data_IF_265062204443
#
_entry.id   IF_265062204443
#
_cell.length_a   1.000
_cell.length_b   1.000
_cell.length_c   1.000
_cell.angle_alpha   90.00
_cell.angle_beta   90.00
_cell.angle_gamma   90.00
#
_symmetry.space_group_name_H-M   'P 1'
#
loop_
_entity.id
_entity.type
_entity.pdbx_description
1 polymer ?
#
# COMPACT_ATOMS: atom_id res chain seq x y z
N UNK A 1 -5.42 1.08 -8.35
CA UNK A 1 -5.61 -0.63 -8.63
C UNK A 1 -6.30 -1.12 -9.38
N UNK A 2 -6.14 -2.54 -10.20
CA UNK A 2 -7.25 -2.98 -10.66
C UNK A 2 -8.77 -3.44 -10.46
N UNK A 3 -8.68 -3.39 -8.81
CA UNK A 3 -9.97 -4.16 -8.48
C UNK A 3 -11.11 -2.91 -9.03
N UNK A 4 -10.68 -1.81 -9.28
CA UNK A 4 -11.62 -0.12 -8.42
C UNK A 4 -11.97 0.10 -10.37
N UNK A 5 -13.62 0.23 -10.42
CA UNK A 5 -14.02 0.76 -11.95
C UNK A 5 -14.28 1.90 -11.32
N UNK A 6 -14.02 2.48 -12.09
CA UNK A 6 -14.40 4.00 -12.41
C UNK A 6 -15.92 4.32 -13.14
N UNK A 7 -17.01 4.85 -12.30
CA UNK A 7 -18.47 4.37 -13.55
C UNK A 7 -19.10 5.95 -12.92
N UNK A 8 -20.36 6.44 -13.97
CA UNK A 8 -20.95 7.58 -13.99
C UNK A 8 -21.04 7.36 -12.40
N UNK A 9 -21.79 6.22 -11.53
CA UNK A 9 -22.52 6.36 -10.18
C UNK A 9 -21.28 6.32 -8.77
N UNK A 10 -19.93 6.86 -9.53
CA UNK A 10 -19.28 6.28 -8.34
C UNK A 10 -18.06 5.39 -8.79
N UNK A 11 -17.12 5.34 -7.90
CA UNK A 11 -15.99 3.95 -7.74
C UNK A 11 -16.93 2.72 -6.98
N UNK A 12 -16.94 2.07 -7.97
CA UNK A 12 -17.42 0.00 -7.61
C UNK A 12 -16.23 -0.31 -7.77
N UNK A 13 -16.19 -1.39 -6.83
CA UNK A 13 -14.91 -2.71 -6.46
C UNK A 13 -15.45 -3.73 -6.82
N UNK A 14 -14.45 -4.57 -7.50
CA UNK A 14 -14.89 -5.72 -8.44
C UNK A 14 -13.63 -7.14 -7.92
N UNK A 15 -14.05 -8.25 -8.37
CA UNK A 15 -13.12 -9.31 -8.05
C UNK A 15 -13.41 -9.82 -6.54
N UNK A 16 -14.54 -9.75 -6.51
CA UNK A 16 -15.13 -10.22 -5.07
C UNK A 16 -14.92 -11.62 -4.74
N UNK A 17 -14.76 -12.68 -6.05
CA UNK A 17 -14.40 -14.44 -5.57
C UNK A 17 -13.42 -15.04 -4.64
N UNK A 18 -12.29 -14.04 -4.10
CA UNK A 18 -11.83 -14.03 -2.77
C UNK A 18 -12.14 -13.61 -1.49
N UNK A 19 -13.06 -12.80 -1.62
CA UNK A 19 -12.88 -12.27 -0.35
C UNK A 19 -13.08 -12.94 0.92
N UNK A 20 -12.75 -12.37 1.95
CA UNK A 20 -12.63 -12.96 3.05
C UNK A 20 -12.75 -12.26 4.69
N UNK A 21 -13.42 -12.32 5.65
CA UNK A 21 -12.85 -11.73 6.45
C UNK A 21 -11.52 -11.81 7.12
N UNK A 22 -11.18 -10.24 7.43
CA UNK A 22 -10.08 -10.44 7.89
C UNK A 22 -9.53 -9.17 8.37
N UNK A 23 -8.72 -8.81 9.37
CA UNK A 23 -8.54 -7.57 9.29
C UNK A 23 -7.89 -6.59 8.60
N UNK A 24 -8.85 -5.12 8.78
CA UNK A 24 -8.46 -4.18 8.03
C UNK A 24 -7.69 -3.76 8.02
N UNK A 25 -6.34 -3.94 8.09
CA UNK A 25 -5.36 -3.28 7.98
C UNK A 25 -4.41 -4.19 6.79
N UNK A 26 -5.02 -5.46 6.57
CA UNK A 26 -4.46 -6.15 5.12
C UNK A 26 -4.39 -5.44 3.96
N UNK A 27 -5.71 -4.99 3.71
CA UNK A 27 -6.26 -4.09 2.47
C UNK A 27 -6.14 -2.79 2.41
N UNK A 28 -5.92 -2.25 3.83
CA UNK A 28 -5.18 -1.19 3.97
C UNK A 28 -3.91 -0.60 3.36
N UNK A 29 -2.74 -1.76 4.11
CA UNK A 29 -1.55 -1.57 3.39
C UNK A 29 -1.57 -2.79 1.95
N UNK A 30 -2.26 -3.64 1.53
CA UNK A 30 -2.17 -3.61 -0.29
C UNK A 30 -2.63 -2.39 -0.51
N UNK A 31 -3.38 -1.84 -0.26
CA UNK A 31 -3.73 -0.63 -0.85
C UNK A 31 -2.50 0.57 -0.83
N UNK A 32 -2.21 0.81 0.33
CA UNK A 32 -0.67 1.61 0.45
C UNK A 32 0.84 0.69 -0.56
N UNK A 33 0.37 -0.26 -0.61
CA UNK A 33 1.97 -0.97 -1.42
C UNK A 33 1.27 -0.34 -2.83
N UNK A 34 0.36 -0.76 -3.73
CA UNK A 34 -0.25 -0.20 -4.80
C UNK A 34 -0.13 1.17 -5.18
N UNK A 35 -0.56 2.11 -4.02
CA UNK A 35 -0.31 3.51 -4.68
C UNK A 35 1.15 3.96 -4.05
N UNK A 36 1.74 3.17 -3.84
CA UNK A 36 3.22 3.84 -3.43
C UNK A 36 4.07 3.05 -4.38
N UNK A 37 4.24 1.70 -4.75
CA UNK A 37 5.00 0.88 -5.13
C UNK A 37 4.28 0.34 -6.54
N UNK A 38 2.94 0.38 -7.17
CA UNK A 38 2.70 -0.56 -8.15
C UNK A 38 3.73 0.26 -9.10
N UNK A 39 2.64 -0.24 -10.63
CA UNK A 39 3.46 0.25 -12.07
C UNK A 39 3.23 1.94 -11.95
N UNK A 40 4.37 2.34 -12.25
CA UNK A 40 4.79 4.04 -12.90
C UNK A 40 3.67 4.02 -13.80
N UNK A 41 3.64 5.29 -14.26
CA UNK A 41 2.84 5.98 -15.75
C UNK A 41 3.61 6.37 -16.16
N UNK A 42 4.95 6.81 -16.55
CA UNK A 42 5.96 7.45 -16.68
C UNK A 42 7.30 7.70 -16.70
N UNK A 43 8.31 8.12 -17.56
CA UNK A 43 9.42 8.08 -17.68
C UNK A 43 10.54 8.84 -16.55
N UNK A 44 12.11 8.96 -16.48
CA UNK A 44 12.69 9.19 -14.87
C UNK A 44 12.28 10.13 -14.50
N UNK A 45 11.89 11.35 -15.08
CA UNK A 45 12.63 12.75 -14.46
C UNK A 45 10.44 12.81 -13.64
N UNK A 46 9.52 12.59 -14.58
CA UNK A 46 8.44 12.31 -14.38
C UNK A 46 7.65 11.51 -13.06
N UNK A 47 9.27 10.44 -13.02
CA UNK A 47 8.76 9.62 -12.02
C UNK A 47 9.53 10.12 -10.56
N UNK A 48 10.02 11.09 -10.10
CA UNK A 48 10.25 11.92 -8.97
C UNK A 48 9.45 12.62 -8.95
N UNK A 49 8.34 13.67 -9.35
CA UNK A 49 6.87 14.58 -8.36
C UNK A 49 6.02 13.68 -8.80
N UNK A 50 5.96 12.37 -9.62
CA UNK A 50 4.66 10.95 -9.24
C UNK A 50 4.97 10.29 -8.37
N UNK A 51 6.62 10.11 -7.45
CA UNK A 51 6.87 9.78 -6.45
C UNK A 51 6.44 10.19 -4.99
N UNK A 52 6.57 11.60 -4.95
CA UNK A 52 5.97 12.61 -4.09
C UNK A 52 4.91 12.84 -4.26
N UNK A 53 3.75 12.55 -4.93
CA UNK A 53 2.85 12.36 -5.23
C UNK A 53 1.98 11.77 -4.49
N UNK A 54 2.65 10.13 -5.16
CA UNK A 54 2.01 9.01 -4.56
C UNK A 54 2.22 8.66 -3.09
N UNK A 55 3.53 9.01 -2.73
CA UNK A 55 3.19 8.83 -1.13
C UNK A 55 2.62 9.99 -0.18
N UNK A 56 2.16 11.00 -0.96
CA UNK A 56 1.45 12.30 -0.33
C UNK A 56 0.04 11.94 -0.04
N UNK A 57 -0.48 11.04 -1.46
CA UNK A 57 -2.00 10.42 -1.73
C UNK A 57 -1.74 9.35 -0.68
N UNK A 58 -0.93 8.57 -0.71
CA UNK A 58 -1.42 7.05 0.17
C UNK A 58 -1.12 7.49 1.79
N UNK A 59 -0.22 8.46 2.46
CA UNK A 59 -0.57 9.17 3.67
C UNK A 59 -1.53 9.52 4.13
N UNK A 60 -2.01 10.16 2.95
CA UNK A 60 -3.62 10.82 2.79
C UNK A 60 -4.42 10.46 3.32
N UNK A 61 -4.95 9.29 2.16
CA UNK A 61 -5.87 8.35 2.08
C UNK A 61 -5.88 7.36 3.45
N UNK A 62 -4.40 6.84 4.07
CA UNK A 62 -3.95 6.41 5.43
C UNK A 62 -4.77 6.75 6.74
N UNK A 63 -4.74 8.33 6.60
CA UNK A 63 -5.11 9.49 7.42
C UNK A 63 -6.33 8.94 7.95
N UNK A 64 -7.19 9.42 6.09
CA UNK A 64 -8.36 9.74 6.35
C UNK A 64 -9.38 8.42 6.11
N UNK A 65 -8.86 7.18 5.93
CA UNK A 65 -9.68 5.52 6.61
C UNK A 65 -9.17 5.26 7.81
N UNK A 66 -8.12 5.48 8.21
CA UNK A 66 -8.33 5.20 9.88
C UNK A 66 -8.81 6.19 10.70
N UNK A 67 -9.09 7.55 10.42
CA UNK A 67 -9.52 8.32 10.51
C UNK A 67 -11.79 8.10 10.94
N UNK A 68 -11.86 7.05 10.27
CA UNK A 68 -13.28 6.76 9.98
C UNK A 68 -13.43 5.31 10.42
N UNK A 69 -12.35 4.00 10.44
CA UNK A 69 -12.67 2.86 11.03
C UNK A 69 -12.37 2.84 12.25
N UNK A 70 -11.69 3.71 13.12
CA UNK A 70 -11.04 3.78 13.78
C UNK A 70 -9.89 2.57 13.94
N UNK A 71 -9.05 2.52 13.31
CA UNK A 71 -8.50 1.34 12.86
C UNK A 71 -6.78 1.92 13.81
N UNK A 72 -6.73 0.97 14.88
CA UNK A 72 -5.50 1.28 15.69
C UNK A 72 -3.79 1.66 14.88
N UNK A 73 -3.04 2.23 15.50
CA UNK A 73 -1.93 2.14 14.53
C UNK A 73 -0.79 1.27 15.08
N UNK A 74 -1.12 0.64 16.01
CA UNK A 74 -0.05 -0.72 15.67
C UNK A 74 -0.47 -2.23 14.98
N UNK A 75 -1.66 -1.93 14.53
CA UNK A 75 -2.30 -2.84 14.10
C UNK A 75 -1.39 -2.40 12.22
N UNK A 76 -1.26 -1.29 12.36
CA UNK A 76 -1.21 -1.10 10.79
C UNK A 76 0.66 -1.64 10.61
N UNK A 77 1.41 -1.27 12.04
CA UNK A 77 2.74 -1.54 12.07
C UNK A 77 2.78 -2.68 11.45
N UNK A 78 2.06 -3.34 12.54
CA UNK A 78 2.14 -5.15 12.28
C UNK A 78 2.19 -5.83 11.44
N UNK A 79 1.15 -5.11 10.49
CA UNK A 79 0.65 -5.41 8.85
C UNK A 79 1.77 -4.77 8.01
N UNK A 80 2.47 -4.10 7.99
CA UNK A 80 3.11 -3.13 6.95
C UNK A 80 4.46 -4.11 6.64
N UNK A 81 4.94 -5.02 7.83
CA UNK A 81 6.03 -5.97 7.45
C UNK A 81 5.65 -7.28 6.74
N UNK A 82 4.66 -7.47 7.22
CA UNK A 82 3.52 -9.02 6.75
C UNK A 82 3.45 -8.69 5.07
N UNK A 83 2.58 -7.80 4.95
CA UNK A 83 2.26 -7.58 3.76
C UNK A 83 3.51 -6.94 2.49
N UNK A 84 4.75 -6.05 3.05
CA UNK A 84 5.78 -6.07 2.26
C UNK A 84 6.54 -7.49 1.65
N UNK A 85 6.89 -8.44 2.82
CA UNK A 85 7.32 -9.22 2.58
C UNK A 85 6.12 -10.52 1.37
N UNK A 86 5.28 -10.41 1.60
CA UNK A 86 4.59 -10.65 1.07
C UNK A 86 4.79 -10.16 -0.59
N UNK A 87 4.26 -9.21 -0.76
CA UNK A 87 4.79 -8.01 -1.79
C UNK A 87 5.58 -8.75 -2.98
N UNK A 88 6.88 -8.80 -2.16
CA UNK A 88 7.89 -8.84 -2.80
C UNK A 88 8.04 -10.10 -3.88
N UNK A 89 7.28 -11.37 -2.88
CA UNK A 89 7.03 -12.75 -3.97
C UNK A 89 6.36 -12.86 -4.59
N UNK A 90 5.28 -11.42 -4.41
CA UNK A 90 4.22 -11.45 -5.93
C UNK A 90 4.64 -10.47 -6.95
N UNK A 91 5.51 -9.36 -6.86
CA UNK A 91 5.20 -8.06 -7.71
C UNK A 91 6.67 -7.52 -7.64
N UNK A 92 7.49 -7.24 -8.81
CA UNK A 92 8.15 -6.49 -8.90
C UNK A 92 7.98 -4.88 -8.45
N UNK A 93 8.61 -3.96 -7.72
CA UNK A 93 8.21 -3.13 -7.23
C UNK A 93 8.88 -1.85 -8.24
N UNK A 94 7.72 -1.11 -8.25
CA UNK A 94 8.18 -0.21 -9.36
C UNK A 94 9.39 0.75 -9.25
N UNK A 95 9.51 0.92 -7.62
CA UNK A 95 10.44 1.94 -7.13
C UNK A 95 11.61 0.98 -5.87
N UNK A 96 11.83 0.40 -6.70
CA UNK A 96 13.06 -1.17 -5.83
C UNK A 96 13.62 -0.57 -4.69
N UNK A 97 14.40 0.95 -4.50
CA UNK A 97 15.41 1.60 -3.50
C UNK A 97 14.25 2.14 -2.51
N UNK A 98 13.48 2.91 -2.81
CA UNK A 98 12.01 3.18 -1.83
C UNK A 98 11.12 2.19 -1.16
N UNK A 99 11.14 1.28 -1.98
CA UNK A 99 10.54 0.19 -1.38
C UNK A 99 11.19 -0.93 -0.36
N UNK A 100 12.57 -0.89 -1.14
CA UNK A 100 13.65 -1.51 -0.07
C UNK A 100 13.77 -1.19 1.80
N UNK A 101 13.93 0.55 1.55
CA UNK A 101 13.56 1.13 2.70
C UNK A 101 12.56 1.61 3.12
N UNK A 102 11.38 1.30 2.55
CA UNK A 102 10.16 0.75 2.93
C UNK A 102 9.71 -0.28 3.99
N UNK A 103 10.28 -1.36 3.82
CA UNK A 103 10.54 -3.08 4.60
C UNK A 103 11.54 -3.07 5.07
N UNK A 104 12.24 -2.53 5.40
CA UNK A 104 13.58 -2.22 6.31
C UNK A 104 12.69 -1.78 7.43
N UNK A 105 12.54 -0.50 7.42
CA UNK A 105 11.65 0.63 8.18
C UNK A 105 10.44 -0.58 8.64
N UNK A 106 9.85 -1.08 7.82
CA UNK A 106 8.34 -1.75 8.60
C UNK A 106 9.39 -3.00 9.49
N UNK A 107 10.07 -3.33 8.72
CA UNK A 107 10.22 -4.62 9.91
C UNK A 107 11.25 -4.05 11.23
N UNK A 108 11.46 -2.94 11.04
CA UNK A 108 12.44 -2.15 12.41
C UNK A 108 11.47 -2.10 13.18
N UNK A 109 10.40 -1.13 12.79
CA UNK A 109 8.98 -0.54 13.43
C UNK A 109 8.20 -1.82 14.18
N UNK A 110 8.04 -3.23 13.27
CA UNK A 110 7.31 -4.29 14.02
C UNK A 110 8.26 -5.15 14.75
N UNK A 111 9.67 -5.12 15.06
CA UNK A 111 10.30 -5.41 16.06
C UNK A 111 10.90 -7.16 15.71
N UNK A 112 11.10 -6.71 13.88
CA UNK A 112 11.17 -8.03 13.25
C UNK A 112 12.80 -7.86 12.71
N UNK A 113 13.28 -9.07 12.55
CA UNK A 113 15.13 -8.89 11.93
C UNK A 113 15.04 -8.11 10.74
N UNK A 114 16.17 -7.68 9.93
CA UNK A 114 16.73 -7.17 8.44
C UNK A 114 16.56 -8.71 7.88
N UNK A 115 16.28 -8.02 6.34
CA UNK A 115 16.06 -9.34 5.43
C UNK A 115 17.56 -9.50 4.65
#
# INVERSE_FOLDING_TARGET
PGNLIVTDAGVSVIDWSRAACGAIATDLVRTEMVMRFGPGRGGADVGRAEAHVRDAASRWYLRRYRARSGLDREALVAWRALVAIAWMRQRAPAREEAFAAYVAGALREAGLPPL
#
